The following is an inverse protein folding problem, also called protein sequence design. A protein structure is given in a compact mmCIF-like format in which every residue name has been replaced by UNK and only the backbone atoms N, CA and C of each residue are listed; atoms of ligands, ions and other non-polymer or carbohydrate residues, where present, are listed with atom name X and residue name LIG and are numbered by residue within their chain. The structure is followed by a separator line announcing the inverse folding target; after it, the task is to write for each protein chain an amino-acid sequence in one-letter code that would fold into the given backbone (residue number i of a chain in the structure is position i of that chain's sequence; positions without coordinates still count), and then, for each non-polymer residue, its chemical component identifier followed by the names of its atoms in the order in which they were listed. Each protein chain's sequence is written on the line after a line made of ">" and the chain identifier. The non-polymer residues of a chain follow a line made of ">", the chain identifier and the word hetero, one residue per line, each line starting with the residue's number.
data_IF_846440435944
#
_entry.id   IF_846440435944
#
_cell.length_a   1.000
_cell.length_b   1.000
_cell.length_c   1.000
_cell.angle_alpha   90.00
_cell.angle_beta   90.00
_cell.angle_gamma   90.00
#
_symmetry.space_group_name_H-M   'P 1'
#
loop_
_entity.id
_entity.type
_entity.pdbx_description
1 polymer ?
#
# COMPACT_ATOMS: atom_id res chain seq x y z
N UNK A 1 12.24 14.49 -0.17
CA UNK A 1 12.36 14.42 1.13
C UNK A 1 12.44 13.01 1.71
N UNK A 2 13.56 13.02 2.94
CA UNK A 2 13.21 11.48 3.47
C UNK A 2 12.59 11.60 4.68
N UNK A 3 12.38 9.94 4.71
CA UNK A 3 11.42 10.29 6.15
C UNK A 3 11.69 7.93 6.91
N UNK A 4 11.80 8.83 7.94
CA UNK A 4 12.03 7.46 8.87
C UNK A 4 10.95 7.15 10.33
N UNK A 5 11.12 6.25 10.42
CA UNK A 5 10.53 6.14 11.64
C UNK A 5 11.23 4.95 12.92
N UNK A 6 11.40 5.37 14.01
CA UNK A 6 12.05 4.30 15.30
C UNK A 6 11.08 3.73 15.01
N UNK A 7 11.66 1.89 15.27
CA UNK A 7 11.20 0.71 14.54
C UNK A 7 10.45 0.59 15.98
N UNK A 8 10.71 0.82 17.59
CA UNK A 8 9.93 1.22 18.67
C UNK A 8 8.66 1.93 18.51
N UNK A 9 8.21 2.66 17.30
CA UNK A 9 7.37 3.73 17.19
C UNK A 9 7.33 5.10 18.01
N UNK A 10 8.22 5.56 18.60
CA UNK A 10 8.20 6.65 19.56
C UNK A 10 8.82 7.73 18.64
N UNK A 11 9.30 7.57 17.62
CA UNK A 11 10.00 8.98 17.17
C UNK A 11 9.40 9.04 15.60
N UNK A 12 9.38 9.76 14.91
CA UNK A 12 10.01 10.01 13.32
C UNK A 12 10.59 11.15 13.19
N UNK A 13 11.35 10.94 11.67
CA UNK A 13 12.43 11.75 11.40
C UNK A 13 11.99 12.03 10.19
N UNK A 14 12.44 13.25 9.65
CA UNK A 14 12.54 13.98 8.23
C UNK A 14 13.79 14.80 7.66
N UNK A 15 14.07 14.57 6.51
CA UNK A 15 15.13 15.07 6.29
C UNK A 15 14.93 15.93 5.19
N UNK A 16 14.58 17.59 4.89
CA UNK A 16 14.63 18.58 3.99
C UNK A 16 15.90 18.61 3.20
N UNK A 17 16.03 18.05 2.26
CA UNK A 17 17.53 18.77 1.42
C UNK A 17 17.44 19.66 1.13
N UNK A 18 16.35 20.85 0.93
CA UNK A 18 16.35 22.03 0.67
C UNK A 18 16.71 22.65 1.10
N UNK A 19 16.48 22.58 2.93
CA UNK A 19 16.72 23.06 3.94
C UNK A 19 18.42 22.53 4.17
N UNK A 20 18.49 21.40 4.05
CA UNK A 20 19.91 20.57 4.80
C UNK A 20 19.33 20.28 6.14
N UNK A 21 18.01 20.18 6.60
CA UNK A 21 17.65 20.11 8.44
C UNK A 21 16.98 18.52 8.30
N UNK A 22 17.54 18.08 9.42
CA UNK A 22 16.74 16.73 10.37
C UNK A 22 15.62 17.08 11.12
N UNK A 23 14.84 17.13 10.91
CA UNK A 23 13.52 17.18 11.96
C UNK A 23 13.14 15.62 12.31
N UNK A 24 13.13 16.01 13.97
CA UNK A 24 12.36 14.81 14.63
C UNK A 24 11.17 14.82 15.51
N UNK A 25 10.55 14.18 15.06
CA UNK A 25 9.21 14.36 15.64
C UNK A 25 8.55 13.30 16.85
N UNK A 26 7.84 13.40 18.15
CA UNK A 26 7.25 12.36 18.43
C UNK A 26 5.97 11.79 17.39
N UNK A 27 6.08 10.54 17.09
CA UNK A 27 5.49 10.06 16.32
C UNK A 27 3.54 10.14 15.85
N UNK A 28 3.48 10.41 17.19
CA UNK A 28 1.98 10.95 17.32
C UNK A 28 1.12 9.73 16.76
N UNK A 29 1.50 8.64 17.28
CA UNK A 29 0.40 7.16 16.55
C UNK A 29 -0.92 7.42 17.44
N UNK A 30 -2.11 7.29 16.15
CA UNK A 30 -3.63 8.15 16.70
C UNK A 30 -4.29 6.36 16.61
N UNK A 31 -5.68 6.28 17.49
CA UNK A 31 -6.38 5.34 17.38
C UNK A 31 -5.86 3.76 17.20
N UNK A 32 -6.36 3.34 15.78
CA UNK A 32 -5.75 1.77 15.78
C UNK A 32 -4.46 2.05 14.55
N UNK A 33 -3.60 2.56 14.45
CA UNK A 33 -2.33 3.46 13.93
C UNK A 33 -1.08 1.99 14.95
N UNK A 34 -0.94 1.46 14.01
CA UNK A 34 0.16 0.20 14.61
C UNK A 34 1.75 1.19 14.62
N UNK A 35 2.36 0.81 15.69
CA UNK A 35 3.85 1.60 15.70
C UNK A 35 4.50 0.10 14.42
N UNK A 36 5.71 0.36 13.92
CA UNK A 36 6.66 -0.45 13.34
C UNK A 36 6.60 -1.93 13.92
N UNK A 37 7.11 -1.63 14.83
CA UNK A 37 7.35 -2.83 16.15
C UNK A 37 5.80 -3.78 16.28
N UNK A 38 4.78 -3.15 16.83
CA UNK A 38 3.33 -3.62 16.71
C UNK A 38 3.08 -4.35 15.14
N UNK A 39 3.29 -3.88 14.25
CA UNK A 39 2.74 -4.00 13.07
C UNK A 39 3.73 -5.44 12.38
N UNK A 40 5.15 -5.08 13.03
CA UNK A 40 5.39 -6.51 12.70
C UNK A 40 5.83 -7.65 13.81
N UNK A 41 4.92 -7.40 14.84
CA UNK A 41 4.53 -8.36 15.88
C UNK A 41 3.59 -9.17 15.35
N UNK A 42 2.46 -8.46 14.87
CA UNK A 42 1.28 -8.53 14.48
C UNK A 42 1.43 -9.99 13.19
N UNK A 43 2.58 -9.34 12.23
CA UNK A 43 2.95 -10.45 10.94
C UNK A 43 3.70 -11.75 11.31
N UNK A 44 4.57 -11.30 12.36
CA UNK A 44 5.28 -12.95 12.91
C UNK A 44 4.20 -13.65 13.50
N UNK A 45 2.82 -13.21 14.23
CA UNK A 45 1.97 -13.82 14.85
C UNK A 45 1.24 -14.38 14.13
N UNK A 46 1.20 -14.33 12.60
CA UNK A 46 0.25 -14.73 11.64
C UNK A 46 0.10 -16.21 11.74
N UNK A 47 -1.15 -16.74 11.24
CA UNK A 47 -0.90 -18.54 11.23
C UNK A 47 -0.36 -18.49 9.78
N UNK A 48 0.47 -19.99 9.50
CA UNK A 48 0.93 -20.70 8.37
C UNK A 48 -0.03 -20.94 7.51
N UNK A 49 -0.99 -21.48 8.06
CA UNK A 49 -1.58 -22.80 7.74
C UNK A 49 -2.78 -21.84 6.74
N UNK A 50 -3.01 -21.63 5.73
CA UNK A 50 -4.22 -21.08 4.69
C UNK A 50 -5.55 -21.15 5.45
N UNK A 51 -5.95 -21.94 5.64
CA UNK A 51 -7.55 -21.85 6.37
C UNK A 51 -7.43 -21.11 7.79
N UNK A 52 -6.12 -21.57 8.74
CA UNK A 52 -6.79 -20.61 9.91
C UNK A 52 -6.02 -19.06 9.38
N UNK A 53 -5.21 -19.25 8.99
CA UNK A 53 -5.06 -17.64 7.88
C UNK A 53 -6.01 -16.73 7.32
N UNK A 54 -6.87 -17.46 6.68
CA UNK A 54 -8.11 -16.89 5.68
C UNK A 54 -8.98 -16.84 6.86
N UNK A 55 -9.41 -17.39 7.85
CA UNK A 55 -10.18 -17.19 9.70
C UNK A 55 -9.64 -16.18 10.08
N UNK A 56 -8.35 -16.02 10.13
CA UNK A 56 -7.63 -14.72 11.03
C UNK A 56 -7.68 -13.14 10.56
N UNK A 57 -7.24 -13.36 9.15
CA UNK A 57 -7.55 -12.22 8.54
C UNK A 57 -9.00 -11.66 7.97
N UNK A 58 -9.77 -12.82 7.72
CA UNK A 58 -11.60 -12.55 7.74
C UNK A 58 -11.75 -11.60 9.31
N UNK A 59 -11.63 -12.07 9.94
CA UNK A 59 -11.98 -11.26 11.93
C UNK A 59 -10.65 -9.42 12.04
N UNK A 60 -9.80 -9.87 11.28
CA UNK A 60 -9.01 -8.64 11.37
C UNK A 60 -9.33 -7.41 10.38
N UNK A 61 -9.69 -7.90 9.53
CA UNK A 61 -10.23 -7.16 7.91
C UNK A 61 -11.07 -6.01 8.62
N UNK A 62 -10.69 -4.38 8.54
CA UNK A 62 -11.34 -3.60 9.40
C UNK A 62 -12.96 -3.59 8.11
N UNK A 63 -14.20 -2.95 8.65
CA UNK A 63 -15.44 -3.27 8.07
C UNK A 63 -15.30 -1.62 7.04
N UNK A 64 -15.39 -1.89 5.67
CA UNK A 64 -15.52 -0.82 4.85
C UNK A 64 -16.87 -0.70 4.30
N UNK A 65 -17.38 0.19 3.79
CA UNK A 65 -18.52 0.27 3.37
C UNK A 65 -18.87 -0.15 1.82
N UNK A 66 -19.63 -0.80 0.92
CA UNK A 66 -19.31 -1.06 0.13
C UNK A 66 -18.35 -2.51 -0.42
N UNK A 67 -17.63 -2.46 0.48
CA UNK A 67 -16.63 -3.71 0.26
C UNK A 67 -16.81 -5.13 0.73
N UNK A 68 -16.87 -6.10 -0.05
CA UNK A 68 -17.33 -7.09 0.88
C UNK A 68 -16.34 -7.98 1.52
N UNK A 69 -16.06 -8.96 2.49
CA UNK A 69 -15.36 -9.62 2.97
C UNK A 69 -13.94 -10.41 2.44
N UNK A 70 -14.21 -10.35 1.00
CA UNK A 70 -13.03 -11.29 0.38
C UNK A 70 -12.21 -10.27 -0.13
N UNK A 71 -12.94 -8.81 -0.64
CA UNK A 71 -12.20 -7.46 -0.92
C UNK A 71 -11.48 -6.65 0.50
N UNK A 72 -12.16 -6.82 1.61
CA UNK A 72 -11.69 -6.64 3.16
C UNK A 72 -10.36 -7.33 3.32
N UNK A 73 -10.63 -8.69 2.64
CA UNK A 73 -8.81 -9.51 3.08
C UNK A 73 -8.16 -9.65 1.90
N UNK A 74 -8.47 -9.01 0.78
CA UNK A 74 -7.29 -8.67 -0.11
C UNK A 74 -6.62 -7.89 -0.03
N UNK A 75 -7.08 -6.10 0.45
CA UNK A 75 -6.88 -5.12 0.85
C UNK A 75 -6.22 -5.65 2.58
N UNK A 76 -6.09 -6.57 3.22
CA UNK A 76 -5.56 -6.53 4.25
C UNK A 76 -4.42 -7.20 3.68
N UNK A 77 -4.65 -8.38 2.97
CA UNK A 77 -2.93 -8.80 2.30
C UNK A 77 -2.30 -7.67 1.42
N UNK A 78 -2.63 -7.04 0.82
CA UNK A 78 -2.27 -5.98 0.11
C UNK A 78 -1.56 -4.78 1.12
N UNK A 79 -1.92 -4.94 2.18
CA UNK A 79 -1.11 -3.98 3.35
C UNK A 79 -0.22 -4.60 4.06
N UNK A 80 -0.33 -5.59 4.11
CA UNK A 80 0.90 -6.78 5.11
C UNK A 80 1.56 -6.82 4.40
N UNK A 81 1.43 -7.30 2.54
CA UNK A 81 3.11 -7.25 1.30
C UNK A 81 3.86 -6.05 1.62
N UNK A 82 3.17 -4.59 1.48
CA UNK A 82 3.37 -3.69 1.56
C UNK A 82 4.29 -3.19 2.64
N UNK A 83 3.56 -3.02 3.74
CA UNK A 83 4.53 -2.14 4.70
C UNK A 83 4.76 -3.61 5.77
N UNK A 84 4.68 -4.86 5.69
CA UNK A 84 5.80 -5.38 6.22
C UNK A 84 7.32 -5.48 5.47
N UNK A 85 8.03 -4.85 6.66
CA UNK A 85 9.50 -4.51 6.46
C UNK A 85 10.44 -5.68 6.15
N UNK A 86 9.57 -6.72 7.27
CA UNK A 86 10.38 -7.61 7.49
C UNK A 86 8.96 -9.19 7.16
N UNK A 87 9.20 -9.85 6.29
CA UNK A 87 8.72 -10.74 5.92
C UNK A 87 8.81 -12.42 6.00
N UNK A 88 7.81 -12.74 7.22
CA UNK A 88 8.60 -14.37 7.33
C UNK A 88 8.30 -15.34 6.02
N UNK A 89 9.18 -15.88 5.66
CA UNK A 89 8.96 -16.60 4.20
C UNK A 89 7.68 -17.50 4.68
N UNK A 90 7.61 -18.30 5.34
CA UNK A 90 6.29 -18.65 5.80
C UNK A 90 4.91 -18.05 5.78
N UNK A 91 5.08 -17.35 6.24
CA UNK A 91 3.94 -16.28 6.57
C UNK A 91 3.54 -15.78 4.81
N UNK A 92 4.51 -15.00 4.28
CA UNK A 92 4.48 -14.76 2.52
C UNK A 92 3.71 -15.71 2.06
N UNK A 93 4.30 -17.42 1.75
CA UNK A 93 3.76 -18.43 1.00
C UNK A 93 2.37 -18.75 1.58
N UNK A 94 2.11 -18.72 3.02
CA UNK A 94 0.43 -18.07 3.37
C UNK A 94 -0.38 -17.76 2.92
N UNK A 95 0.13 -15.98 2.90
CA UNK A 95 -0.43 -15.33 2.57
C UNK A 95 -1.16 -15.15 0.61
N UNK A 96 0.38 -15.88 -0.12
CA UNK A 96 -0.23 -16.12 -1.80
C UNK A 96 -1.03 -17.27 -1.94
N UNK A 97 -0.87 -18.69 -0.87
CA UNK A 97 -1.98 -19.45 -1.26
C UNK A 97 -3.87 -18.69 -0.50
N UNK A 98 -3.45 -17.78 0.75
CA UNK A 98 -4.74 -17.11 1.03
C UNK A 98 -5.49 -16.38 -0.72
N UNK A 99 -4.92 -15.66 -1.22
CA UNK A 99 -4.98 -14.79 -2.48
C UNK A 99 -5.77 -15.87 -3.29
N UNK A 100 -4.99 -17.30 -3.28
CA UNK A 100 -5.57 -18.16 -4.23
C UNK A 100 -7.05 -18.47 -4.12
N UNK A 101 -7.76 -18.64 -2.90
CA UNK A 101 -8.74 -18.53 -2.44
C UNK A 101 -9.31 -17.51 -2.51
N UNK A 102 -9.34 -16.28 -2.58
CA UNK A 102 -10.27 -15.25 -2.79
C UNK A 102 -11.18 -15.49 -4.00
N UNK A 103 -12.73 -15.41 -4.38
CA UNK A 103 -12.78 -15.44 -5.26
C UNK A 103 -12.84 -14.47 -6.14
N UNK A 104 -12.72 -14.30 -7.22
CA UNK A 104 -12.27 -12.95 -8.17
C UNK A 104 -10.76 -12.81 -7.98
N UNK A 105 -9.82 -13.23 -7.72
CA UNK A 105 -8.44 -13.38 -7.64
C UNK A 105 -7.98 -13.85 -8.89
N UNK A 106 -7.18 -13.56 -10.45
CA UNK A 106 -6.36 -13.73 -10.84
C UNK A 106 -5.58 -13.52 -11.28
N UNK A 107 -4.48 -13.94 -11.92
CA UNK A 107 -3.13 -13.86 -12.46
C UNK A 107 -2.38 -13.93 -13.43
N UNK A 108 -1.57 -12.91 -13.37
CA UNK A 108 -1.03 -12.54 -14.58
C UNK A 108 0.28 -12.24 -14.63
N UNK A 109 1.07 -13.64 -15.15
CA UNK A 109 2.36 -13.54 -15.36
C UNK A 109 3.48 -12.86 -16.40
N UNK A 110 3.18 -12.04 -16.90
CA UNK A 110 3.39 -10.80 -17.61
C UNK A 110 3.35 -9.40 -18.09
N UNK A 111 3.42 -9.16 -16.66
CA UNK A 111 3.64 -7.95 -16.29
C UNK A 111 4.97 -7.23 -15.92
N UNK A 112 5.20 -5.68 -15.89
CA UNK A 112 6.22 -4.74 -15.59
C UNK A 112 5.88 -3.96 -14.46
N UNK A 113 6.60 -4.30 -13.50
CA UNK A 113 6.32 -3.49 -12.26
C UNK A 113 6.79 -1.55 -12.85
N UNK A 114 6.55 -0.76 -12.08
CA UNK A 114 6.60 0.27 -12.31
C UNK A 114 8.12 0.90 -12.59
N UNK A 115 9.14 -0.14 -12.15
CA UNK A 115 10.68 0.14 -12.04
C UNK A 115 11.24 -0.66 -13.14
N UNK A 116 10.47 -1.14 -14.56
CA UNK A 116 10.79 -1.73 -15.68
C UNK A 116 11.02 -3.21 -15.25
N UNK A 117 10.65 -3.80 -13.91
CA UNK A 117 11.08 -4.84 -13.54
C UNK A 117 10.12 -5.93 -14.05
N UNK A 118 10.31 -7.52 -14.60
CA UNK A 118 9.30 -8.38 -14.81
C UNK A 118 8.51 -8.88 -13.70
N UNK A 119 7.13 -9.04 -13.57
CA UNK A 119 6.48 -9.20 -12.61
C UNK A 119 5.49 -10.25 -12.94
N UNK A 120 4.84 -10.60 -11.50
CA UNK A 120 3.72 -11.48 -11.58
C UNK A 120 2.87 -10.83 -10.63
N UNK A 121 1.68 -10.46 -11.99
CA UNK A 121 0.48 -9.55 -10.79
C UNK A 121 -0.81 -10.31 -10.63
N UNK A 122 -0.60 -10.34 -8.87
CA UNK A 122 -2.68 -10.65 -8.65
C UNK A 122 -3.14 -9.97 -8.27
N UNK A 123 -4.58 -9.74 -9.05
CA UNK A 123 -5.59 -9.01 -9.31
C UNK A 123 -7.10 -9.32 -9.05
N UNK A 124 -7.45 -8.26 -8.11
CA UNK A 124 -8.75 -8.40 -7.91
C UNK A 124 -9.69 -7.03 -8.13
N UNK A 125 -10.86 -7.39 -8.84
CA UNK A 125 -11.63 -5.86 -9.19
C UNK A 125 -12.70 -5.62 -8.04
N UNK A 126 -12.49 -4.19 -7.53
CA UNK A 126 -13.58 -3.88 -6.78
C UNK A 126 -14.55 -2.39 -7.74
N UNK A 127 -15.28 -1.90 -6.55
CA UNK A 127 -15.91 -0.87 -6.92
C UNK A 127 -15.14 -0.28 -7.62
N UNK A 128 -14.14 0.51 -7.29
CA UNK A 128 -12.62 1.63 -7.62
C UNK A 128 -12.57 1.43 -8.73
N UNK A 129 -12.13 0.01 -9.57
CA UNK A 129 -11.23 -0.32 -10.27
C UNK A 129 -11.05 -2.26 -10.03
N UNK A 130 -9.36 -2.24 -11.01
CA UNK A 130 -8.56 -3.46 -10.53
C UNK A 130 -7.25 -3.36 -9.90
N UNK A 131 -7.47 -3.65 -8.30
CA UNK A 131 -6.48 -4.17 -7.71
C UNK A 131 -5.39 -4.80 -8.00
N UNK A 132 -4.30 -4.65 -8.24
CA UNK A 132 -2.60 -5.26 -8.84
C UNK A 132 -1.64 -5.63 -7.59
N UNK A 133 -1.23 -6.91 -7.39
CA UNK A 133 -0.57 -6.86 -6.36
C UNK A 133 0.68 -7.55 -7.42
N UNK A 134 1.77 -6.67 -7.36
CA UNK A 134 3.07 -6.93 -8.10
C UNK A 134 4.11 -7.92 -7.43
N UNK A 135 4.07 -8.84 -7.80
CA UNK A 135 5.43 -10.05 -7.21
C UNK A 135 6.40 -9.96 -8.46
N UNK A 136 7.97 -10.61 -7.36
CA UNK A 136 8.81 -10.92 -8.18
C UNK A 136 8.48 -12.57 -8.84
N UNK A 137 9.19 -12.67 -9.75
CA UNK A 137 8.69 -14.33 -10.63
C UNK A 137 9.40 -15.39 -9.83
N UNK A 138 10.47 -15.00 -9.18
CA UNK A 138 11.69 -16.02 -9.26
C UNK A 138 11.41 -16.35 -7.16
N UNK A 139 11.24 -15.22 -6.57
CA UNK A 139 11.00 -14.97 -4.83
C UNK A 139 9.79 -14.75 -4.55
N UNK A 140 8.56 -14.39 -5.37
CA UNK A 140 7.61 -13.83 -4.94
C UNK A 140 7.55 -12.52 -3.66
N UNK A 141 8.53 -11.73 -4.13
CA UNK A 141 9.11 -10.84 -2.84
C UNK A 141 7.79 -9.29 -3.70
N UNK A 142 6.98 -8.72 -2.85
CA UNK A 142 6.46 -7.61 -3.27
C UNK A 142 7.09 -6.55 -3.90
N UNK A 143 6.97 -6.29 -5.21
CA UNK A 143 7.19 -5.10 -5.87
C UNK A 143 7.03 -4.21 -6.27
N UNK A 144 5.13 -3.81 -6.04
CA UNK A 144 4.77 -3.01 -6.17
C UNK A 144 2.95 -3.11 -6.01
N UNK A 145 2.41 -1.97 -6.32
CA UNK A 145 1.15 -2.55 -6.39
C UNK A 145 0.33 -1.27 -7.59
N UNK A 146 -0.72 -1.71 -8.59
CA UNK A 146 -1.48 -0.62 -9.68
C UNK A 146 -2.60 -1.43 -9.25
N UNK A 147 -3.14 0.29 -9.68
CA UNK A 147 -4.61 0.42 -9.33
C UNK A 147 -4.93 1.00 -10.99
N UNK A 148 -6.02 -0.09 -11.73
CA UNK A 148 -6.46 0.40 -12.98
C UNK A 148 -7.70 0.73 -12.78
N UNK A 149 -8.16 1.73 -13.60
CA UNK A 149 -9.81 2.17 -13.66
C UNK A 149 -10.37 1.08 -14.76
N UNK A 150 -11.53 0.35 -14.28
CA UNK A 150 -12.13 -0.86 -14.72
C UNK A 150 -13.44 -0.40 -15.94
N UNK A 151 -13.59 0.76 -15.61
CA UNK A 151 -15.08 1.77 -16.13
C UNK A 151 -14.95 3.26 -16.22
N UNK A 152 -15.35 3.76 -17.00
CA UNK A 152 -15.38 5.20 -16.82
C UNK A 152 -16.40 5.67 -15.78
N UNK A 153 -15.85 6.78 -15.12
CA UNK A 153 -16.68 7.28 -13.82
C UNK A 153 -16.01 8.37 -13.76
N UNK A 154 -17.25 9.08 -13.36
CA UNK A 154 -16.86 10.88 -13.33
C UNK A 154 -16.97 10.83 -11.32
N UNK A 155 -15.65 11.24 -11.01
CA UNK A 155 -14.97 11.32 -9.56
C UNK A 155 -14.94 12.99 -9.01
N UNK A 156 -15.45 13.23 -7.96
CA UNK A 156 -15.44 14.93 -7.19
C UNK A 156 -13.91 14.59 -6.92
N UNK A 157 -13.15 15.10 -7.19
CA UNK A 157 -11.58 15.52 -6.40
C UNK A 157 -11.95 16.28 -5.56
N UNK A 158 -11.54 16.62 -4.40
CA UNK A 158 -10.88 17.37 -3.51
C UNK A 158 -9.16 18.08 -3.77
N UNK A 159 -8.87 17.59 -4.42
CA UNK A 159 -7.54 17.87 -5.17
C UNK A 159 -7.21 18.23 -6.52
N UNK A 160 -7.78 19.45 -7.19
CA UNK A 160 -6.88 20.61 -7.89
C UNK A 160 -6.25 21.29 -7.19
N UNK A 161 -5.05 21.27 -7.81
CA UNK A 161 -4.09 22.78 -7.46
C UNK A 161 -5.16 23.77 -8.22
N UNK A 162 -5.83 24.36 -8.04
CA UNK A 162 -5.84 25.63 -8.77
C UNK A 162 -4.60 26.42 -9.05
N UNK A 163 -3.90 26.74 -9.98
CA UNK A 163 -2.49 27.89 -10.66
C UNK A 163 -3.34 29.23 -9.45
N UNK A 164 -2.22 28.93 -8.17
CA UNK A 164 -2.71 30.25 -7.30
C UNK A 164 -1.46 31.49 -7.98
N UNK A 165 -2.22 32.46 -8.42
CA UNK A 165 -1.08 33.61 -8.47
C UNK A 165 -0.61 33.96 -7.08
N UNK A 166 0.82 34.60 -7.17
CA UNK A 166 1.51 34.93 -5.93
C UNK A 166 0.68 36.12 -5.14
N UNK A 167 -0.02 35.80 -3.86
CA UNK A 167 -0.56 36.59 -3.26
C UNK A 167 -1.99 36.83 -3.22
N UNK A 168 -2.73 35.84 -3.58
CA UNK A 168 -4.40 35.46 -4.01
C UNK A 168 -4.58 35.26 -2.67
N UNK A 169 -5.84 35.48 -2.18
CA UNK A 169 -6.39 34.63 -1.02
C UNK A 169 -6.38 33.15 -1.49
N UNK A 170 -6.43 32.03 -0.71
CA UNK A 170 -6.86 30.77 -1.08
C UNK A 170 -8.46 30.90 -1.72
N UNK A 171 -8.44 30.47 -2.69
CA UNK A 171 -10.06 30.18 -3.32
C UNK A 171 -10.32 28.45 -2.15
N UNK A 172 -11.65 29.05 -1.78
CA UNK A 172 -12.83 27.65 -1.49
C UNK A 172 -12.00 26.83 -2.06
N UNK A 173 -11.94 25.33 -1.72
CA UNK A 173 -11.69 24.33 -2.19
C UNK A 173 -12.90 23.64 -4.01
N UNK A 174 -12.33 24.25 -4.69
CA UNK A 174 -13.27 24.13 -5.91
C UNK A 174 -13.22 22.81 -6.52
N UNK A 175 -14.11 22.05 -5.51
CA UNK A 175 -14.68 20.86 -6.05
C UNK A 175 -14.22 20.25 -7.53
N UNK A 176 -13.22 20.33 -8.49
CA UNK A 176 -13.25 19.92 -9.53
C UNK A 176 -13.63 17.88 -9.74
N UNK A 177 -14.70 17.99 -10.86
CA UNK A 177 -14.52 16.69 -11.55
C UNK A 177 -13.92 15.92 -12.15
N UNK A 178 -13.16 15.12 -12.04
CA UNK A 178 -12.34 14.67 -12.87
C UNK A 178 -12.87 13.21 -13.50
N UNK A 179 -13.17 12.89 -14.62
CA UNK A 179 -13.51 11.69 -15.70
C UNK A 179 -12.37 10.58 -15.28
N UNK A 180 -12.47 9.48 -15.05
CA UNK A 180 -11.67 8.30 -15.07
C UNK A 180 -11.95 7.48 -16.22
N UNK A 181 -11.24 7.09 -17.39
CA UNK A 181 -11.50 6.19 -18.14
C UNK A 181 -11.12 5.07 -17.84
N UNK A 182 -12.36 3.98 -18.31
CA UNK A 182 -11.57 2.28 -18.63
C UNK A 182 -10.03 1.99 -18.96
N UNK A 183 -9.64 1.67 -18.20
CA UNK A 183 -7.80 1.50 -18.53
C UNK A 183 -7.03 2.35 -18.02
N UNK A 184 -7.18 3.48 -17.90
CA UNK A 184 -6.55 4.54 -16.79
C UNK A 184 -5.91 4.38 -15.36
N UNK A 185 -4.56 4.00 -15.78
CA UNK A 185 -3.86 4.02 -14.48
C UNK A 185 -3.58 4.71 -13.47
N UNK A 186 -4.97 4.45 -12.16
CA UNK A 186 -5.18 5.98 -11.10
C UNK A 186 -3.64 5.85 -10.13
N UNK A 187 -3.37 4.58 -9.84
CA UNK A 187 -2.20 3.77 -8.80
C UNK A 187 -0.84 3.43 -9.82
N UNK A 188 -0.01 3.99 -9.57
CA UNK A 188 1.14 2.84 -10.12
C UNK A 188 2.36 3.10 -8.53
N UNK A 189 2.95 2.20 -8.33
CA UNK A 189 3.88 2.05 -7.05
C UNK A 189 4.90 1.32 -7.40
N UNK A 190 6.07 1.30 -7.76
CA UNK A 190 7.18 0.24 -7.19
C UNK A 190 7.93 0.49 -6.10
N UNK A 191 8.15 -0.84 -5.45
CA UNK A 191 8.94 -0.55 -3.91
C UNK A 191 10.56 -1.48 -4.32
N UNK A 192 11.79 -0.09 -4.18
CA UNK A 192 12.45 -0.50 -4.58
C UNK A 192 13.09 -1.08 -3.08
N UNK A 193 14.47 -1.58 -3.54
CA UNK A 193 15.32 -2.52 -1.98
C UNK A 193 15.69 -1.50 -1.13
N UNK A 194 14.81 -1.88 0.16
CA UNK A 194 15.00 -1.27 1.35
C UNK A 194 16.29 -1.80 2.15
N UNK A 195 16.95 -0.61 2.84
CA UNK A 195 17.98 -0.85 3.61
C UNK A 195 17.98 -0.54 5.24
N UNK A 196 18.03 -1.66 6.07
CA UNK A 196 18.33 -1.24 7.57
C UNK A 196 19.75 -0.23 7.52
N UNK A 197 19.29 0.90 8.15
CA UNK A 197 20.68 1.70 8.38
C UNK A 197 20.77 2.41 9.54
N UNK A 198 21.76 2.78 10.24
CA UNK A 198 21.91 3.10 11.71
C UNK A 198 21.98 4.47 12.20
N UNK A 199 21.79 5.13 11.02
CA UNK A 199 21.22 6.77 11.26
C UNK A 199 20.56 6.99 9.86
N UNK A 200 19.44 8.06 10.14
CA UNK A 200 19.13 8.95 9.04
C UNK A 200 20.21 9.53 7.83
N UNK A 201 19.64 9.60 6.97
CA UNK A 201 21.11 9.76 5.81
C UNK A 201 22.00 8.90 5.29
N UNK A 202 21.75 7.61 5.62
CA UNK A 202 22.92 7.22 5.17
C UNK A 202 22.36 6.13 3.73
N UNK A 203 23.02 5.80 3.17
CA UNK A 203 23.01 4.84 1.96
C UNK A 203 23.92 3.51 1.69
#
# INVERSE_FOLDING_TARGET
>A
MEQWWRFDGAKTASYDPRKNELTVHDAGLRGDDRSPRQFYDYVNGLPTGSEALLTRLRQDSAKSAGADQNERVFNLISVILRDAQIMPPKVNAALLRVLEKIPGVRVNNNVTDLAGRPGIAVTRDDDTGRNELILDPKTYRFLGNRTVATRERTITSSAVPGKSAPGAPRPPFDRGTETQHAGQVLINVAYLPTKVVDKPGQR
#
